data_IF_509199138391
#
_entry.id   IF_509199138391
#
_cell.length_a   1.000
_cell.length_b   1.000
_cell.length_c   1.000
_cell.angle_alpha   90.00
_cell.angle_beta   90.00
_cell.angle_gamma   90.00
#
_symmetry.space_group_name_H-M   'P 1'
#
loop_
_entity.id
_entity.type
_entity.pdbx_description
1 polymer ?
#
# COMPACT_ATOMS: atom_id res chain seq x y z
N UNK A 1 -15.37 2.64 22.92
CA UNK A 1 -15.62 2.86 22.01
C UNK A 1 -14.65 3.61 20.79
N UNK A 2 -14.14 4.38 21.63
CA UNK A 2 -12.49 4.98 20.70
C UNK A 2 -11.21 3.96 20.11
N UNK A 3 -10.69 3.12 20.63
CA UNK A 3 -9.84 2.21 20.13
C UNK A 3 -10.40 1.68 18.88
N UNK A 4 -11.64 1.14 18.43
CA UNK A 4 -11.85 0.49 17.49
C UNK A 4 -12.06 1.05 16.62
N UNK A 5 -12.28 2.80 16.48
CA UNK A 5 -12.81 3.57 15.63
C UNK A 5 -10.66 3.87 14.84
N UNK A 6 -9.97 4.49 15.89
CA UNK A 6 -8.83 4.47 15.54
C UNK A 6 -8.21 3.27 14.83
N UNK A 7 -8.09 2.30 15.34
CA UNK A 7 -7.43 1.27 14.45
C UNK A 7 -7.70 0.96 13.24
N UNK A 8 -9.40 0.91 12.92
CA UNK A 8 -10.13 0.87 11.24
C UNK A 8 -9.73 2.24 10.84
N UNK A 9 -9.52 3.70 11.07
CA UNK A 9 -8.75 4.73 11.11
C UNK A 9 -7.35 4.95 9.95
N UNK A 10 -6.18 4.11 11.46
CA UNK A 10 -4.83 3.82 11.17
C UNK A 10 -5.15 2.89 10.16
N UNK A 11 -5.65 1.46 10.54
CA UNK A 11 -5.55 0.84 9.05
C UNK A 11 -5.99 1.21 7.58
N UNK A 12 -7.07 1.91 7.93
CA UNK A 12 -7.23 2.23 6.09
C UNK A 12 -6.35 3.33 5.60
N UNK A 13 -6.14 4.45 6.83
CA UNK A 13 -5.00 5.46 5.71
C UNK A 13 -3.46 4.62 5.86
N UNK A 14 -2.99 3.50 6.68
CA UNK A 14 -1.98 2.42 6.22
C UNK A 14 -1.80 2.04 4.74
N UNK A 15 -3.26 1.55 4.62
CA UNK A 15 -3.48 0.66 3.41
C UNK A 15 -3.46 1.75 2.37
N UNK A 16 -4.36 2.82 2.30
CA UNK A 16 -4.59 3.57 1.12
C UNK A 16 -3.35 5.03 0.84
N UNK A 17 -2.73 4.58 1.81
CA UNK A 17 -1.19 5.57 1.45
C UNK A 17 -0.26 5.01 0.89
N UNK A 18 0.04 3.71 1.42
CA UNK A 18 0.77 2.72 0.80
C UNK A 18 0.33 1.87 -0.57
N UNK A 19 -0.89 2.31 -1.34
CA UNK A 19 -1.62 1.65 -2.13
C UNK A 19 -1.29 2.73 -3.23
N UNK A 20 -1.48 3.95 -2.94
CA UNK A 20 -1.20 5.19 -3.74
C UNK A 20 -0.87 4.96 -4.96
N UNK A 21 0.65 4.81 -5.28
CA UNK A 21 1.85 4.65 -6.01
C UNK A 21 0.94 3.16 -6.98
N UNK A 22 0.72 2.29 -6.18
CA UNK A 22 -0.13 1.13 -7.25
C UNK A 22 -1.27 1.27 -7.62
N UNK A 23 -1.96 2.33 -7.00
CA UNK A 23 -3.75 2.40 -7.62
C UNK A 23 -3.21 3.06 -8.92
N UNK A 24 -1.86 4.02 -9.62
CA UNK A 24 -1.97 4.85 -10.44
C UNK A 24 -1.62 4.24 -11.78
N UNK A 25 -0.81 2.86 -10.81
CA UNK A 25 0.43 2.07 -11.87
C UNK A 25 -0.96 0.72 -12.43
N UNK A 26 -1.45 0.55 -11.30
CA UNK A 26 -2.68 -0.57 -12.40
C UNK A 26 -3.86 0.06 -12.99
N UNK A 27 -4.24 1.48 -12.69
CA UNK A 27 -4.87 1.90 -13.47
C UNK A 27 -4.36 2.21 -14.88
N UNK A 28 -3.23 2.44 -14.87
CA UNK A 28 -2.46 2.74 -16.11
C UNK A 28 -2.51 1.63 -16.75
N UNK A 29 -2.02 0.14 -16.40
CA UNK A 29 -2.44 -1.39 -16.78
C UNK A 29 -3.66 -1.22 -17.22
N UNK A 30 -4.75 -1.05 -16.49
CA UNK A 30 -5.86 -1.19 -17.12
C UNK A 30 -6.15 -0.41 -18.16
N UNK A 31 -5.89 1.02 -18.50
CA UNK A 31 -5.98 1.91 -19.48
C UNK A 31 -5.72 1.00 -20.75
N UNK A 32 -4.56 -0.10 -21.03
CA UNK A 32 -3.83 -0.75 -22.38
C UNK A 32 -4.47 -2.28 -22.00
N UNK A 33 -5.31 -2.44 -21.37
CA UNK A 33 -5.69 -4.22 -21.38
C UNK A 33 -7.17 -4.13 -21.56
N UNK A 34 -7.79 -4.79 -22.26
CA UNK A 34 -8.85 -5.60 -22.84
C UNK A 34 -9.54 -5.26 -22.11
N UNK A 35 -11.09 -4.73 -21.72
CA UNK A 35 -12.13 -4.49 -20.90
C UNK A 35 -12.35 -6.44 -20.01
N UNK A 36 -12.72 -6.83 -20.96
CA UNK A 36 -12.99 -8.48 -21.00
C UNK A 36 -11.95 -9.31 -20.02
N UNK A 37 -10.71 -8.58 -19.96
CA UNK A 37 -9.68 -9.07 -19.34
C UNK A 37 -9.53 -8.29 -17.62
N UNK A 38 -10.25 -7.30 -17.40
CA UNK A 38 -10.61 -6.23 -15.86
C UNK A 38 -10.54 -7.60 -14.81
N UNK A 39 -11.08 -8.50 -15.30
CA UNK A 39 -11.59 -9.02 -14.07
C UNK A 39 -10.57 -10.11 -13.80
N UNK A 40 -9.76 -10.67 -14.97
CA UNK A 40 -8.63 -11.54 -14.39
C UNK A 40 -7.40 -11.06 -13.44
N UNK A 41 -6.96 -9.65 -14.43
CA UNK A 41 -5.98 -8.74 -13.99
C UNK A 41 -6.34 -8.48 -12.67
N UNK A 42 -7.46 -8.01 -12.32
CA UNK A 42 -7.83 -7.65 -10.94
C UNK A 42 -7.79 -8.59 -9.61
N UNK A 43 -7.63 -9.87 -10.48
CA UNK A 43 -7.92 -10.96 -9.86
C UNK A 43 -6.17 -11.35 -9.11
N UNK A 44 -5.68 -11.22 -9.98
CA UNK A 44 -4.09 -11.07 -9.97
C UNK A 44 -3.57 -10.19 -9.18
N UNK A 45 -3.97 -9.15 -8.99
CA UNK A 45 -3.47 -7.85 -8.28
C UNK A 45 -3.92 -8.28 -6.92
N UNK A 46 -5.54 -8.55 -6.65
CA UNK A 46 -5.62 -8.83 -5.28
C UNK A 46 -5.18 -10.05 -5.09
N UNK A 47 -4.49 -11.40 -5.24
CA UNK A 47 -3.74 -11.77 -4.85
C UNK A 47 -2.72 -11.68 -4.82
N UNK A 48 -1.97 -10.97 -5.75
CA UNK A 48 -0.26 -10.40 -5.24
C UNK A 48 -0.26 -9.48 -3.92
N UNK A 49 -1.50 -8.51 -3.83
CA UNK A 49 -2.04 -7.49 -2.12
C UNK A 49 -2.15 -8.64 -1.45
N UNK A 50 -2.72 -9.87 -1.13
CA UNK A 50 -2.87 -10.91 -0.20
C UNK A 50 -1.95 -11.74 -0.34
N UNK A 51 -1.54 -11.78 -1.02
CA UNK A 51 0.12 -12.59 -0.49
C UNK A 51 0.94 -11.62 0.28
N UNK A 52 1.41 -10.00 -0.68
CA UNK A 52 2.01 -9.18 0.72
C UNK A 52 1.37 -8.99 1.93
N UNK A 53 0.15 -9.47 2.47
CA UNK A 53 -0.20 -8.91 3.87
C UNK A 53 -0.11 -10.43 4.48
N UNK A 54 -0.42 -11.35 3.61
CA UNK A 54 0.53 -12.90 4.63
C UNK A 54 1.56 -12.84 4.64
N UNK A 55 2.80 -12.46 4.30
CA UNK A 55 3.97 -12.01 4.05
C UNK A 55 4.15 -11.28 5.39
N UNK A 56 3.61 -10.14 5.14
CA UNK A 56 3.73 -9.26 6.59
C UNK A 56 3.08 -10.17 8.00
N UNK A 57 1.90 -10.62 8.17
CA UNK A 57 1.99 -11.46 9.04
C UNK A 57 2.83 -12.30 9.15
N UNK A 58 3.35 -13.11 8.13
CA UNK A 58 4.38 -14.00 8.47
C UNK A 58 5.67 -13.64 9.37
N UNK A 59 6.13 -12.29 8.52
CA UNK A 59 7.30 -11.47 9.14
C UNK A 59 6.78 -11.02 10.61
N UNK A 60 5.56 -10.22 10.94
CA UNK A 60 5.48 -9.95 12.20
C UNK A 60 5.42 -10.97 13.16
N UNK A 61 4.62 -12.24 12.81
CA UNK A 61 4.90 -13.14 13.49
C UNK A 61 6.33 -13.78 13.92
N UNK A 62 6.93 -13.86 13.18
CA UNK A 62 8.83 -14.38 12.97
C UNK A 62 9.40 -13.03 14.60
N UNK A 63 9.38 -11.96 13.79
CA UNK A 63 9.68 -10.70 14.98
C UNK A 63 8.74 -11.01 16.26
N UNK A 64 8.29 -11.84 16.74
CA UNK A 64 7.59 -11.82 17.89
C UNK A 64 8.84 -11.54 19.03
N UNK A 65 10.07 -12.36 19.37
CA UNK A 65 10.97 -12.75 19.80
C UNK A 65 11.64 -10.84 20.04
N UNK A 66 11.50 -10.23 19.16
CA UNK A 66 12.09 -9.07 18.94
C UNK A 66 11.30 -7.89 19.70
N UNK A 67 12.29 -7.01 20.45
CA UNK A 67 11.42 -6.14 20.81
C UNK A 67 10.95 -5.17 20.12
N UNK A 68 9.56 -4.89 20.58
CA UNK A 68 8.68 -3.90 19.37
C UNK A 68 9.36 -2.52 19.28
N UNK A 69 10.20 -1.94 20.34
CA UNK A 69 10.73 -0.86 19.64
C UNK A 69 11.65 -0.82 18.50
N UNK A 70 12.42 -2.04 18.04
CA UNK A 70 13.29 -2.77 17.47
C UNK A 70 12.60 -3.14 15.94
N UNK A 71 11.01 -3.22 15.81
CA UNK A 71 10.66 -3.39 14.83
C UNK A 71 9.85 -2.05 14.64
N UNK A 72 9.86 -1.33 15.41
CA UNK A 72 9.36 0.17 14.94
C UNK A 72 10.60 0.68 14.23
N UNK A 73 11.46 0.43 14.06
CA UNK A 73 12.69 0.92 13.63
C UNK A 73 12.72 0.91 12.08
N UNK A 74 11.61 -0.22 12.07
CA UNK A 74 11.35 -0.37 10.34
C UNK A 74 10.49 0.62 9.82
N UNK A 75 9.70 1.46 10.79
CA UNK A 75 8.97 2.81 10.64
C UNK A 75 9.38 4.05 9.92
N UNK A 76 10.60 4.01 9.93
CA UNK A 76 11.57 4.91 9.15
C UNK A 76 11.94 4.29 8.05
N UNK A 77 11.38 3.18 7.36
CA UNK A 77 11.61 3.12 5.88
C UNK A 77 10.61 3.99 5.35
N UNK A 78 9.35 4.36 5.49
CA UNK A 78 8.57 5.61 4.95
C UNK A 78 9.01 6.79 5.07
N UNK A 79 9.88 7.00 5.73
CA UNK A 79 10.63 8.30 5.72
C UNK A 79 11.70 8.33 4.69
N UNK A 80 12.28 7.13 4.58
CA UNK A 80 13.53 6.87 3.72
C UNK A 80 13.15 7.00 2.19
N UNK A 81 11.24 6.71 1.97
CA UNK A 81 10.51 6.46 0.92
C UNK A 81 10.23 7.78 0.64
N UNK A 82 9.88 8.96 1.51
CA UNK A 82 9.35 10.29 1.38
C UNK A 82 10.72 11.13 0.65
N UNK A 83 11.70 10.79 1.49
CA UNK A 83 12.73 11.04 1.30
C UNK A 83 13.60 10.88 -0.28
N UNK A 84 13.37 9.77 -0.62
CA UNK A 84 13.99 8.91 -2.17
C UNK A 84 12.67 9.81 -3.58
N UNK A 85 11.38 9.20 -2.85
CA UNK A 85 10.58 10.10 -4.20
C UNK A 85 10.46 11.84 -4.19
N UNK A 86 10.99 12.45 -2.90
CA UNK A 86 11.32 13.87 -3.25
C UNK A 86 12.70 14.13 -4.39
N UNK A 87 13.70 13.30 -3.79
CA UNK A 87 14.81 13.63 -4.84
C UNK A 87 14.31 13.21 -5.93
N UNK A 88 13.69 12.16 -6.82
CA UNK A 88 13.63 11.47 -7.93
C UNK A 88 12.25 11.95 -8.76
N UNK A 89 11.35 13.16 -8.01
CA UNK A 89 10.39 13.48 -8.49
C UNK A 89 10.42 13.74 -9.84
N UNK A 90 12.04 14.58 -10.07
CA UNK A 90 12.28 14.83 -11.59
C UNK A 90 12.41 13.81 -12.54
N UNK A 91 12.94 13.02 -12.34
CA UNK A 91 13.11 11.67 -12.74
C UNK A 91 11.61 10.47 -13.65
N UNK A 92 10.99 11.43 -14.44
CA UNK A 92 9.32 10.73 -14.72
C UNK A 92 9.92 9.67 -15.57
N UNK A 93 10.54 8.49 -14.81
CA UNK A 93 10.64 6.98 -15.72
C UNK A 93 8.96 7.21 -16.21
N UNK A 94 8.29 6.50 -17.55
CA UNK A 94 6.88 6.41 -17.87
C UNK A 94 6.76 4.86 -17.58
N UNK A 95 5.86 4.39 -16.97
CA UNK A 95 6.00 2.83 -16.74
C UNK A 95 5.28 2.14 -17.81
N UNK A 96 6.39 1.82 -18.66
CA UNK A 96 5.69 0.92 -19.92
C UNK A 96 4.63 -0.23 -18.95
N UNK A 97 3.07 0.26 -19.95
CA UNK A 97 2.27 -0.76 -19.31
C UNK A 97 2.22 -1.78 -19.39
N UNK A 98 3.15 -2.91 -18.90
CA UNK A 98 3.09 -4.35 -19.72
C UNK A 98 1.77 -4.74 -18.53
N UNK A 99 1.03 -5.83 -19.66
CA UNK A 99 -0.12 -6.13 -19.05
C UNK A 99 -0.29 -7.51 -18.95
N UNK A 100 -0.91 -8.28 -18.40
CA UNK A 100 -1.29 -9.93 -18.07
C UNK A 100 -1.35 -10.16 -16.91
N UNK A 101 -2.00 -11.47 -16.81
CA UNK A 101 -2.70 -11.43 -14.91
C UNK A 101 -0.89 -11.97 -14.79
N UNK A 102 0.12 -12.56 -14.64
CA UNK A 102 1.65 -12.42 -14.41
C UNK A 102 2.06 -11.92 -14.55
N UNK A 103 2.26 -10.62 -15.15
CA UNK A 103 2.76 -9.26 -15.13
C UNK A 103 2.35 -8.64 -13.75
N UNK A 104 0.86 -9.03 -14.07
CA UNK A 104 -0.12 -7.68 -12.68
C UNK A 104 0.96 -8.44 -11.11
N UNK A 105 0.67 -9.50 -11.38
CA UNK A 105 1.42 -10.37 -9.66
C UNK A 105 2.60 -9.96 -9.66
N UNK A 106 3.76 -10.05 -10.46
CA UNK A 106 4.92 -9.13 -10.39
C UNK A 106 5.16 -7.73 -10.08
N UNK A 107 3.99 -7.13 -10.66
CA UNK A 107 4.44 -5.66 -10.40
C UNK A 107 3.78 -5.30 -9.12
N UNK A 108 2.31 -6.26 -8.81
CA UNK A 108 2.53 -6.16 -7.07
C UNK A 108 3.10 -6.36 -6.33
N UNK A 109 3.79 -7.33 -6.31
CA UNK A 109 4.99 -7.96 -5.17
C UNK A 109 5.57 -6.98 -5.32
N UNK A 110 6.47 -6.64 -6.29
CA UNK A 110 7.43 -5.87 -6.83
C UNK A 110 7.59 -4.46 -6.18
N UNK A 111 6.51 -4.31 -6.59
CA UNK A 111 6.09 -2.30 -5.69
C UNK A 111 5.64 -2.60 -4.31
N UNK A 112 5.82 -3.86 -4.16
CA UNK A 112 4.96 -3.82 -1.99
C UNK A 112 5.48 -3.43 -0.97
N UNK A 113 7.04 -3.11 -1.57
CA UNK A 113 8.15 -2.86 -0.34
C UNK A 113 7.76 -1.82 0.46
N UNK A 114 7.75 -0.81 0.42
CA UNK A 114 6.58 0.16 1.18
C UNK A 114 5.30 -0.06 1.97
N UNK A 115 4.33 -1.30 0.94
CA UNK A 115 3.45 -2.04 2.05
C UNK A 115 3.83 -2.68 3.54
N UNK A 116 5.30 -3.43 2.87
CA UNK A 116 5.74 -4.50 4.36
C UNK A 116 6.02 -3.87 5.01
N UNK A 117 6.88 -2.33 4.97
CA UNK A 117 7.63 -1.46 5.72
C UNK A 117 6.74 -1.16 6.58
N UNK A 118 5.44 -0.52 6.00
CA UNK A 118 4.32 0.02 7.09
C UNK A 118 3.68 -1.30 7.90
N UNK A 119 3.26 -2.63 7.33
CA UNK A 119 2.27 -3.26 7.60
C UNK A 119 2.84 -4.28 8.17
N UNK A 120 3.90 -4.81 8.16
CA UNK A 120 4.70 -5.50 9.09
C UNK A 120 4.60 -4.79 10.73
N UNK A 121 5.22 -3.93 10.83
CA UNK A 121 4.97 -2.78 12.37
C UNK A 121 3.56 -2.76 12.69
N UNK A 122 3.14 -2.02 11.81
CA UNK A 122 1.50 -2.03 12.25
C UNK A 122 0.97 -3.19 12.91
N UNK A 123 0.73 -4.54 12.10
CA UNK A 123 0.33 -5.84 12.31
C UNK A 123 0.55 -6.53 13.86
N UNK A 124 2.26 -6.07 13.82
CA UNK A 124 3.03 -6.82 15.08
C UNK A 124 2.65 -5.87 16.13
N UNK A 125 2.26 -4.67 16.06
CA UNK A 125 1.91 -3.86 17.25
C UNK A 125 0.73 -3.85 17.85
N UNK A 126 -0.05 -4.27 16.51
CA UNK A 126 -1.90 -4.50 17.27
C UNK A 126 -2.16 -5.53 18.04
N UNK A 127 -1.77 -7.11 18.09
CA UNK A 127 -2.27 -7.79 18.95
C UNK A 127 -3.30 -8.57 18.25
N UNK A 128 -3.07 -10.06 18.42
CA UNK A 128 -3.81 -11.02 17.67
C UNK A 128 -5.48 -10.80 17.24
N UNK A 129 -6.46 -10.48 18.07
CA UNK A 129 -7.21 -9.94 17.68
C UNK A 129 -7.54 -8.71 16.59
N UNK A 130 -6.56 -7.51 17.25
CA UNK A 130 -6.29 -5.94 15.95
C UNK A 130 -6.21 -6.68 14.91
N UNK A 131 -4.92 -7.39 15.07
CA UNK A 131 -4.38 -8.07 13.40
C UNK A 131 -5.29 -8.62 12.50
N UNK A 132 -6.30 -9.37 13.02
CA UNK A 132 -7.96 -9.73 12.52
C UNK A 132 -8.63 -8.75 11.67
N UNK A 133 -8.60 -7.85 12.46
CA UNK A 133 -9.36 -7.03 11.72
C UNK A 133 -9.01 -5.93 10.95
N UNK A 134 -7.50 -5.48 11.67
CA UNK A 134 -7.04 -4.57 9.98
C UNK A 134 -6.54 -5.28 8.94
N UNK A 135 -6.49 -7.05 8.66
CA UNK A 135 -6.10 -7.42 7.94
C UNK A 135 -7.91 -7.67 7.09
N UNK A 136 -9.27 -7.69 7.88
CA UNK A 136 -10.41 -7.44 6.86
C UNK A 136 -10.59 -5.96 6.21
N UNK A 137 -9.92 -4.72 7.22
CA UNK A 137 -10.14 -3.42 6.68
C UNK A 137 -9.24 -3.79 5.31
N UNK A 138 -7.83 -4.07 4.90
CA UNK A 138 -7.21 -4.39 4.49
C UNK A 138 -7.73 -4.94 2.75
N UNK A 139 -8.43 -5.90 3.32
CA UNK A 139 -9.54 -7.16 2.11
C UNK A 139 -10.31 -6.00 1.57
N UNK A 140 -11.24 -5.15 2.50
CA UNK A 140 -11.96 -4.59 2.08
C UNK A 140 -11.68 -3.28 1.56
N UNK A 141 -10.46 -2.69 1.62
CA UNK A 141 -9.83 -1.20 1.38
C UNK A 141 -9.06 -1.64 -0.06
N UNK A 142 -9.11 -3.40 -0.47
CA UNK A 142 -8.47 -3.95 -1.57
C UNK A 142 -9.80 -4.02 -2.73
N UNK A 143 -10.77 -4.32 -2.48
CA UNK A 143 -12.16 -4.54 -2.76
C UNK A 143 -12.07 -2.80 -3.41
N UNK A 144 -12.44 -1.88 -2.43
CA UNK A 144 -12.69 -0.64 -2.92
C UNK A 144 -11.66 0.35 -4.15
N UNK A 145 -9.88 -0.32 -3.93
CA UNK A 145 -9.12 -0.10 -4.71
C UNK A 145 -9.27 -0.23 -6.30
N UNK A 146 -9.61 -1.87 -6.15
CA UNK A 146 -9.99 -1.99 -7.61
C UNK A 146 -10.73 -1.38 -8.48
N UNK A 147 -12.54 -0.87 -7.61
CA UNK A 147 -13.14 -0.20 -7.90
C UNK A 147 -12.81 1.02 -8.65
N UNK A 148 -11.67 1.74 -7.83
CA UNK A 148 -10.97 2.91 -7.97
C UNK A 148 -10.56 2.67 -9.07
N UNK A 149 -9.58 1.79 -9.40
CA UNK A 149 -8.51 1.43 -10.37
C UNK A 149 -9.27 1.74 -11.83
N UNK A 150 -10.39 0.77 -11.78
CA UNK A 150 -11.26 0.39 -13.13
C UNK A 150 -12.20 1.99 -13.31
N UNK A 151 -12.43 2.95 -12.46
CA UNK A 151 -12.98 4.23 -12.46
C UNK A 151 -11.49 4.70 -13.55
N UNK A 152 -11.01 5.22 -12.38
CA UNK A 152 -9.45 5.88 -13.30
C UNK A 152 -9.26 5.32 -14.92
N UNK A 153 -8.77 3.77 -15.01
CA UNK A 153 -8.35 3.21 -16.30
C UNK A 153 -9.48 4.07 -17.60
N UNK A 154 -11.11 4.02 -16.96
CA UNK A 154 -11.76 4.78 -18.16
C UNK A 154 -11.68 5.98 -18.48
N UNK A 155 -11.01 7.01 -17.33
CA UNK A 155 -10.86 8.11 -17.17
C UNK A 155 -9.52 8.71 -17.63
N UNK A 156 -9.24 8.89 -18.82
CA UNK A 156 -7.78 9.15 -18.55
C UNK A 156 -7.83 10.75 -18.28
N UNK A 157 -7.97 11.75 -18.07
CA UNK A 157 -8.09 12.90 -17.79
C UNK A 157 -7.82 13.55 -16.39
N UNK A 158 -8.47 12.37 -15.22
CA UNK A 158 -8.67 12.08 -13.85
C UNK A 158 -7.64 11.49 -13.95
N UNK A 159 -6.88 10.08 -14.86
CA UNK A 159 -5.96 9.59 -14.33
C UNK A 159 -4.23 10.66 -14.68
N UNK A 160 -4.56 11.26 -15.65
CA UNK A 160 -3.40 11.81 -15.48
C UNK A 160 -3.36 13.46 -14.50
N UNK A 161 -4.55 13.82 -14.30
CA UNK A 161 -4.28 15.06 -13.22
C UNK A 161 -4.37 14.03 -12.16
N UNK A 162 -4.39 12.97 -11.18
CA UNK A 162 -4.07 12.18 -10.00
C UNK A 162 -2.63 12.15 -10.59
N UNK A 163 -1.85 11.40 -11.52
CA UNK A 163 -0.44 11.10 -11.12
C UNK A 163 0.17 12.51 -10.89
N UNK A 164 -0.18 13.75 -12.05
CA UNK A 164 1.15 15.29 -11.38
C UNK A 164 0.10 15.48 -10.26
N UNK A 165 -0.63 15.24 -9.34
CA UNK A 165 -0.84 15.78 -8.15
C UNK A 165 -0.15 14.72 -7.06
N UNK A 166 -0.65 13.22 -7.26
CA UNK A 166 0.26 12.02 -6.79
C UNK A 166 1.47 12.36 -6.20
N UNK A 167 2.35 12.88 -7.28
CA UNK A 167 3.90 13.14 -6.79
C UNK A 167 3.75 14.08 -5.86
N UNK A 168 3.17 15.21 -5.38
CA UNK A 168 3.24 15.88 -4.62
C UNK A 168 2.92 16.01 -3.54
N UNK A 169 1.76 14.99 -3.13
CA UNK A 169 0.84 14.44 -1.85
C UNK A 169 1.57 12.87 -1.07
N UNK A 170 2.48 12.25 -2.11
CA UNK A 170 2.54 11.00 -1.54
C UNK A 170 3.66 10.94 -0.93
N UNK A 171 4.75 12.13 -0.77
CA UNK A 171 5.85 12.15 0.17
C UNK A 171 5.41 12.53 1.70
N UNK A 172 4.10 13.51 1.48
CA UNK A 172 3.56 14.01 3.20
C UNK A 172 2.84 13.06 3.62
N UNK A 173 2.26 12.12 2.67
CA UNK A 173 1.79 11.04 3.64
C UNK A 173 2.58 10.06 4.14
N UNK A 174 3.50 9.57 3.33
CA UNK A 174 4.53 8.54 3.71
C UNK A 174 4.94 9.02 5.14
N UNK A 175 5.65 10.59 4.83
CA UNK A 175 5.84 11.07 6.13
C UNK A 175 5.17 11.47 7.54
N UNK A 176 3.49 11.60 7.77
CA UNK A 176 2.51 11.64 8.29
C UNK A 176 2.68 10.25 8.94
N UNK A 177 2.44 9.13 8.07
CA UNK A 177 2.24 7.62 8.52
C UNK A 177 3.83 7.41 9.02
N UNK A 178 5.16 7.27 9.23
CA UNK A 178 6.10 7.20 9.50
C UNK A 178 5.94 7.64 11.01
N UNK A 179 5.32 8.92 11.42
CA UNK A 179 5.06 9.73 12.66
C UNK A 179 3.87 8.37 13.74
N UNK A 180 2.86 8.39 13.12
CA UNK A 180 1.70 7.40 13.34
C UNK A 180 2.32 6.16 13.72
N UNK A 181 3.12 5.46 12.89
CA UNK A 181 3.62 4.16 13.50
C UNK A 181 4.39 4.05 14.36
N UNK A 182 5.20 5.39 14.51
CA UNK A 182 6.16 5.34 15.91
C UNK A 182 5.62 5.58 16.85
N UNK A 183 4.51 6.01 17.23
CA UNK A 183 3.80 6.56 18.15
C UNK A 183 2.84 5.21 18.61
N UNK A 184 2.42 4.04 17.79
CA UNK A 184 1.95 3.39 18.12
C UNK A 184 2.67 1.91 18.63
N UNK A 185 4.15 2.31 18.00
CA UNK A 185 5.22 1.43 18.48
C UNK A 185 5.72 1.72 19.70
N UNK A 186 4.89 2.99 20.29
CA UNK A 186 5.81 3.85 21.97
C UNK A 186 7.88 4.30 21.44
N UNK A 187 7.87 4.22 20.40
CA UNK A 187 9.03 5.03 20.02
C UNK A 187 8.83 6.47 20.44
N UNK A 188 7.53 7.49 20.01
CA UNK A 188 7.17 8.35 20.35
C UNK A 188 6.47 8.66 21.60
#
# INVERSE_FOLDING_TARGET
MHYADVLVLTGFLAFFTTMIDNLLAFAGQLAVTPRHQFAAVSVAQSVGVGFLVGLAVAVGASLSVVPLRWVGVLALAPWGLAWHHWRRRDDAVEPSPRRGVATTFIVTVGLGGDNLAVWIPLLRASGAWREVALVAVFALGQILFVGLSWALATRPRVSAWAQRRGDLVVPWLYAALGVAILFECGVL
#
